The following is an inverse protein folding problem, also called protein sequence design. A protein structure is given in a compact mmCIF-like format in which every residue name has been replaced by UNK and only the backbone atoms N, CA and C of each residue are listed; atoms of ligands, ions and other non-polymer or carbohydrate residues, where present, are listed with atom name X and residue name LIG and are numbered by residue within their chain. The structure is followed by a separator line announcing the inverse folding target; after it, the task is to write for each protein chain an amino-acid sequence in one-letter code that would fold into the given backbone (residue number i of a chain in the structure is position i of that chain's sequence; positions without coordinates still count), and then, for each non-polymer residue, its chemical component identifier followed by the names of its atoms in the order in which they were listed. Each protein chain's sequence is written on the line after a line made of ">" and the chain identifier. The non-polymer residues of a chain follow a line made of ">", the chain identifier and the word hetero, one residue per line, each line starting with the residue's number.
data_IF_519263371978
#
_entry.id   IF_519263371978
#
_cell.length_a   1.000
_cell.length_b   1.000
_cell.length_c   1.000
_cell.angle_alpha   90.00
_cell.angle_beta   90.00
_cell.angle_gamma   90.00
#
_symmetry.space_group_name_H-M   'P 1'
#
loop_
_entity.id
_entity.type
_entity.pdbx_description
1 polymer ?
#
# COMPACT_ATOMS: atom_id res chain seq x y z
N UNK A 1 25.12 -16.57 30.38
CA UNK A 1 24.39 -16.16 29.85
C UNK A 1 25.38 -15.87 28.82
N UNK A 2 24.76 -16.50 26.98
CA UNK A 2 24.55 -16.23 26.58
C UNK A 2 22.81 -16.57 25.70
N UNK A 3 22.37 -15.36 25.70
CA UNK A 3 20.84 -15.82 24.46
C UNK A 3 21.03 -15.24 23.49
N UNK A 4 20.59 -15.93 22.69
CA UNK A 4 21.38 -16.28 21.40
C UNK A 4 19.41 -15.77 20.84
N UNK A 5 19.33 -14.74 20.12
CA UNK A 5 18.18 -14.59 19.31
C UNK A 5 17.99 -15.43 18.42
N UNK A 6 17.21 -16.18 18.25
CA UNK A 6 16.69 -17.26 17.26
C UNK A 6 15.74 -16.22 16.60
N UNK A 7 16.40 -15.85 15.38
CA UNK A 7 15.68 -15.19 14.11
C UNK A 7 15.07 -15.98 13.38
N UNK A 8 13.02 -16.45 13.56
CA UNK A 8 12.60 -17.05 12.74
C UNK A 8 12.17 -16.67 11.50
N UNK A 9 12.65 -17.16 11.00
CA UNK A 9 12.66 -17.06 9.02
C UNK A 9 11.44 -17.78 8.53
N UNK A 10 10.22 -16.39 8.52
CA UNK A 10 9.09 -16.45 7.78
C UNK A 10 9.16 -16.93 6.67
N UNK A 11 9.62 -18.39 5.82
CA UNK A 11 9.79 -18.89 4.47
C UNK A 11 8.34 -18.37 3.69
N UNK A 12 8.13 -17.31 3.20
CA UNK A 12 7.00 -17.16 2.30
C UNK A 12 8.07 -18.42 0.78
N UNK A 13 6.95 -19.27 0.42
CA UNK A 13 7.26 -19.81 -0.55
C UNK A 13 6.51 -18.99 -1.65
N UNK A 14 7.88 -18.59 -2.54
CA UNK A 14 7.17 -18.24 -3.90
C UNK A 14 6.75 -19.93 -4.90
N UNK A 15 5.26 -19.94 -5.16
CA UNK A 15 4.74 -20.75 -5.42
C UNK A 15 4.73 -19.97 -7.54
N UNK A 16 6.17 -19.98 -7.69
CA UNK A 16 5.55 -19.60 -9.19
C UNK A 16 4.01 -20.53 -10.23
N UNK A 17 3.25 -19.53 -11.04
CA UNK A 17 3.20 -20.02 -12.20
C UNK A 17 1.77 -19.21 -12.68
N UNK A 18 2.05 -19.01 -13.88
CA UNK A 18 0.79 -18.82 -14.80
C UNK A 18 0.09 -17.23 -15.18
N UNK A 19 0.97 -16.71 -15.94
CA UNK A 19 0.51 -15.73 -16.85
C UNK A 19 -0.69 -16.34 -17.73
N UNK A 20 -1.76 -16.40 -17.57
CA UNK A 20 -3.23 -16.31 -18.37
C UNK A 20 -3.90 -15.03 -18.57
N UNK A 21 -3.99 -14.17 -19.54
CA UNK A 21 -4.69 -13.00 -19.47
C UNK A 21 -5.46 -13.60 -19.63
N UNK A 22 -6.71 -13.26 -18.80
CA UNK A 22 -8.17 -12.84 -19.03
C UNK A 22 -8.74 -11.82 -18.69
N UNK A 23 -8.93 -10.80 -19.72
CA UNK A 23 -9.41 -9.43 -19.64
C UNK A 23 -10.69 -9.54 -18.91
N UNK A 24 -9.84 -8.41 -17.87
CA UNK A 24 -11.41 -7.70 -17.02
C UNK A 24 -11.46 -7.04 -15.60
N UNK A 25 -10.10 -6.86 -15.45
CA UNK A 25 -9.32 -6.12 -13.76
C UNK A 25 -9.57 -4.22 -14.26
N UNK A 26 -9.64 -3.26 -15.15
CA UNK A 26 -9.57 -2.47 -15.13
C UNK A 26 -10.26 -1.10 -14.26
N UNK A 27 -11.15 -1.58 -13.60
CA UNK A 27 -12.29 -1.15 -12.83
C UNK A 27 -11.49 -1.15 -11.57
N UNK A 28 -10.94 -1.65 -10.68
CA UNK A 28 -10.40 -1.82 -9.82
C UNK A 28 -9.07 -1.00 -9.12
N UNK A 29 -8.15 -1.08 -9.99
CA UNK A 29 -6.96 -0.11 -10.21
C UNK A 29 -7.55 1.41 -9.96
N UNK A 30 -8.45 1.95 -10.83
CA UNK A 30 -8.64 3.03 -11.18
C UNK A 30 -9.00 3.78 -9.24
N UNK A 31 -9.49 2.97 -8.77
CA UNK A 31 -10.03 3.57 -7.34
C UNK A 31 -8.78 3.30 -5.84
N UNK A 32 -7.72 2.17 -6.29
CA UNK A 32 -6.78 2.45 -5.60
C UNK A 32 -5.29 3.21 -6.05
N UNK A 33 -5.33 4.08 -7.46
CA UNK A 33 -4.70 5.60 -7.76
C UNK A 33 -5.28 6.40 -8.53
N UNK A 34 -6.16 6.99 -7.35
CA UNK A 34 -7.30 8.27 -7.57
C UNK A 34 -6.68 9.32 -8.70
N UNK A 35 -4.84 9.26 -8.68
CA UNK A 35 -4.54 10.19 -9.26
C UNK A 35 -4.02 9.65 -10.35
N UNK A 36 -3.83 8.51 -10.41
CA UNK A 36 -3.02 7.92 -11.93
C UNK A 36 -4.19 7.71 -12.75
N UNK A 37 -3.83 8.46 -13.87
CA UNK A 37 -5.10 9.21 -14.92
C UNK A 37 -5.43 7.77 -15.56
N UNK A 38 -7.12 7.47 -15.55
CA UNK A 38 -7.27 6.05 -15.60
C UNK A 38 -6.74 5.39 -17.62
N UNK A 39 -6.43 5.95 -17.95
CA UNK A 39 -5.66 5.69 -19.41
C UNK A 39 -4.25 4.72 -18.75
N UNK A 40 -3.62 4.84 -17.86
CA UNK A 40 -2.51 4.48 -16.97
C UNK A 40 -3.06 3.13 -16.54
N UNK A 41 -3.85 3.19 -15.65
CA UNK A 41 -4.53 2.49 -15.17
C UNK A 41 -4.30 1.43 -16.15
N UNK A 42 -5.81 1.81 -17.19
CA UNK A 42 -5.88 0.66 -18.00
C UNK A 42 -4.64 0.03 -18.78
N UNK A 43 -3.74 0.64 -19.16
CA UNK A 43 -2.72 0.37 -19.43
C UNK A 43 -1.51 -0.70 -18.04
N UNK A 44 -1.65 -0.81 -17.36
CA UNK A 44 -0.97 -1.82 -16.55
C UNK A 44 -1.91 -3.35 -16.76
N UNK A 45 -2.42 -2.95 -17.08
CA UNK A 45 -3.90 -4.31 -17.38
C UNK A 45 -3.64 -5.55 -16.06
N UNK A 46 -3.41 -4.75 -15.12
CA UNK A 46 -4.07 -5.81 -13.60
C UNK A 46 -4.57 -7.06 -13.95
N UNK A 47 -4.41 -8.37 -13.54
CA UNK A 47 -5.45 -9.23 -13.47
C UNK A 47 -6.16 -9.35 -11.94
N UNK A 48 -6.79 -10.21 -11.83
CA UNK A 48 -8.23 -9.69 -11.10
C UNK A 48 -7.48 -10.18 -9.51
N UNK A 49 -6.39 -11.29 -10.01
CA UNK A 49 -5.41 -11.79 -9.14
C UNK A 49 -4.81 -10.81 -8.36
N UNK A 50 -4.09 -10.20 -8.97
CA UNK A 50 -3.28 -8.54 -9.07
C UNK A 50 -3.90 -7.78 -7.86
N UNK A 51 -4.97 -7.21 -8.47
CA UNK A 51 -5.81 -6.68 -7.73
C UNK A 51 -6.04 -7.23 -6.51
N UNK A 52 -6.38 -8.45 -6.27
CA UNK A 52 -7.09 -8.80 -5.10
C UNK A 52 -5.65 -8.90 -4.31
N UNK A 53 -4.37 -9.13 -4.20
CA UNK A 53 -3.32 -8.84 -4.08
C UNK A 53 -3.25 -7.99 -3.38
N UNK A 54 -3.75 -6.79 -4.10
CA UNK A 54 -2.85 -5.57 -3.57
C UNK A 54 -4.27 -4.92 -2.49
N UNK A 55 -5.15 -5.35 -2.70
CA UNK A 55 -6.34 -5.13 -1.70
C UNK A 55 -5.96 -5.56 -0.26
N UNK A 56 -5.21 -6.82 -0.48
CA UNK A 56 -5.00 -7.24 1.05
C UNK A 56 -3.50 -7.10 1.69
N UNK A 57 -2.73 -6.79 0.43
CA UNK A 57 -1.88 -5.82 1.73
C UNK A 57 -2.01 -4.21 1.94
N UNK A 58 -2.88 -4.01 1.48
CA UNK A 58 -3.52 -2.34 1.61
C UNK A 58 -4.56 -2.40 3.12
N UNK A 59 -4.95 -3.52 2.76
CA UNK A 59 -5.95 -4.06 4.06
C UNK A 59 -4.79 -4.41 5.66
N UNK A 60 -3.80 -5.14 5.01
CA UNK A 60 -3.21 -5.39 6.41
C UNK A 60 -2.01 -4.40 6.46
N UNK A 61 -1.62 -3.46 5.87
CA UNK A 61 -0.74 -2.17 6.17
C UNK A 61 -1.71 -1.06 6.69
N UNK A 62 -3.14 -0.82 6.26
CA UNK A 62 -4.13 0.08 7.25
C UNK A 62 -4.16 -0.72 8.62
N UNK A 63 -4.27 -1.75 8.69
CA UNK A 63 -4.29 -2.20 10.57
C UNK A 63 -3.10 -2.20 10.69
N UNK A 64 -1.82 -2.51 10.43
CA UNK A 64 -0.96 -1.76 10.88
C UNK A 64 -0.37 -0.92 11.20
N UNK A 65 -0.80 0.09 10.11
CA UNK A 65 -0.64 1.79 10.36
C UNK A 65 -1.77 2.25 11.96
N UNK A 66 -3.22 1.64 11.79
CA UNK A 66 -3.63 2.31 12.82
C UNK A 66 -3.58 1.48 14.16
N UNK A 67 -3.23 0.71 14.04
CA UNK A 67 -2.17 -0.14 15.30
C UNK A 67 -0.55 0.42 15.87
N UNK A 68 0.08 1.84 15.29
CA UNK A 68 0.86 2.65 15.44
C UNK A 68 0.58 4.01 16.41
N UNK A 69 -0.50 4.17 15.99
CA UNK A 69 -1.18 5.36 16.61
C UNK A 69 -2.07 5.57 17.77
N UNK A 70 -2.10 6.16 18.59
CA UNK A 70 -2.98 6.56 19.76
C UNK A 70 -4.18 6.63 19.65
N UNK A 71 -5.21 6.17 20.81
CA UNK A 71 -6.38 6.66 20.83
C UNK A 71 -6.88 7.49 20.03
N UNK A 72 -6.32 8.87 21.00
CA UNK A 72 -6.34 10.05 20.43
C UNK A 72 -6.21 11.02 18.50
N UNK A 73 -5.07 9.77 18.42
CA UNK A 73 -4.39 10.06 16.94
C UNK A 73 -5.34 9.26 15.98
N UNK A 74 -6.19 8.06 16.23
CA UNK A 74 -7.20 8.08 15.41
C UNK A 74 -8.37 8.55 15.92
N UNK A 75 -9.03 8.92 16.24
CA UNK A 75 -9.93 9.72 16.78
C UNK A 75 -10.27 11.00 15.91
N UNK A 76 -8.77 11.46 15.76
CA UNK A 76 -8.45 12.77 14.79
C UNK A 76 -7.91 11.97 13.04
N UNK A 77 -7.57 10.91 13.14
CA UNK A 77 -7.84 10.60 11.79
C UNK A 77 -9.57 10.26 10.98
N UNK A 78 -9.99 9.60 11.71
CA UNK A 78 -11.40 9.60 11.80
C UNK A 78 -12.14 11.05 11.22
N UNK A 79 -12.08 11.42 12.10
CA UNK A 79 -12.79 13.24 11.84
C UNK A 79 -12.33 13.40 10.30
N UNK A 80 -10.86 13.85 10.60
CA UNK A 80 -10.17 14.21 9.09
C UNK A 80 -10.61 13.42 7.38
N UNK A 81 -11.19 11.91 8.13
CA UNK A 81 -12.13 11.00 7.07
C UNK A 81 -13.51 11.56 7.21
N UNK A 82 -14.24 11.85 7.93
CA UNK A 82 -15.21 12.32 8.02
C UNK A 82 -15.94 13.37 7.71
N UNK A 83 -14.64 14.40 7.22
CA UNK A 83 -14.48 15.99 6.91
C UNK A 83 -14.67 15.94 5.38
N UNK A 84 -13.81 14.87 4.80
CA UNK A 84 -13.56 14.79 3.23
C UNK A 84 -15.03 14.74 2.65
N UNK A 85 -15.56 15.28 1.72
CA UNK A 85 -16.37 14.78 0.78
C UNK A 85 -16.46 13.49 -0.25
N UNK A 86 -14.83 13.38 -0.63
CA UNK A 86 -14.83 12.68 -0.91
C UNK A 86 -13.01 11.64 -0.33
N UNK A 87 -13.22 10.81 0.83
CA UNK A 87 -12.20 10.59 1.14
C UNK A 87 -11.80 9.37 0.32
N UNK A 88 -10.07 9.60 0.73
CA UNK A 88 -9.04 8.48 -0.02
C UNK A 88 -9.52 7.13 0.27
N UNK A 89 -10.26 6.52 -0.98
CA UNK A 89 -10.67 5.36 -0.78
C UNK A 89 -9.74 4.23 0.33
N UNK A 90 -8.35 4.05 0.42
CA UNK A 90 -6.98 3.27 0.25
C UNK A 90 -6.02 4.03 0.59
N UNK A 91 -5.38 4.34 1.97
CA UNK A 91 -4.13 5.03 2.35
C UNK A 91 -4.65 6.15 3.59
N UNK A 92 -3.91 6.82 4.42
CA UNK A 92 -3.52 7.85 4.91
C UNK A 92 -3.02 8.91 4.21
N UNK A 93 -3.25 9.99 3.47
CA UNK A 93 -2.72 10.94 2.78
C UNK A 93 -1.25 11.43 3.44
N UNK A 94 -0.16 12.26 2.73
CA UNK A 94 0.91 12.48 3.63
C UNK A 94 0.32 13.62 4.42
N UNK A 95 -0.50 14.66 3.85
CA UNK A 95 -0.23 15.85 4.42
C UNK A 95 -1.55 15.56 5.82
N UNK A 96 -2.22 14.32 5.94
CA UNK A 96 -3.07 13.69 7.10
C UNK A 96 -2.15 13.51 8.31
N UNK A 97 -1.37 12.91 7.87
CA UNK A 97 -0.06 12.23 8.69
C UNK A 97 0.65 13.51 9.81
N UNK A 98 0.69 14.32 8.42
CA UNK A 98 1.48 15.94 9.39
C UNK A 98 0.74 16.41 10.37
N UNK A 99 -0.63 15.94 10.23
CA UNK A 99 -1.52 16.81 11.22
C UNK A 99 -1.56 15.73 12.33
N UNK A 100 -1.21 14.73 12.42
CA UNK A 100 -1.62 13.72 13.72
C UNK A 100 -0.57 13.72 14.71
N UNK A 101 0.08 15.18 14.68
CA UNK A 101 1.31 15.33 16.02
C UNK A 101 1.94 14.00 16.12
N UNK A 102 2.38 13.37 15.93
CA UNK A 102 3.09 12.01 15.16
C UNK A 102 4.76 11.89 16.49
N UNK A 103 4.71 11.13 16.93
CA UNK A 103 6.29 11.11 17.48
C UNK A 103 7.13 10.92 16.38
N UNK A 104 8.72 11.47 17.07
CA UNK A 104 9.84 10.19 16.24
C UNK A 104 9.57 8.98 16.47
N UNK A 105 9.68 8.45 16.96
CA UNK A 105 9.46 6.95 16.97
C UNK A 105 8.06 6.48 15.91
N UNK A 106 7.03 7.06 16.15
CA UNK A 106 6.38 6.58 15.35
C UNK A 106 6.12 6.68 13.81
N UNK A 107 6.88 8.19 13.38
CA UNK A 107 7.12 7.65 12.33
C UNK A 107 8.15 6.95 11.57
N UNK A 108 9.18 7.24 12.03
CA UNK A 108 10.12 5.78 11.70
C UNK A 108 9.34 4.14 11.54
N UNK A 109 8.64 4.60 12.59
CA UNK A 109 7.54 2.92 12.24
C UNK A 109 6.56 2.81 10.95
N UNK A 110 6.21 3.98 10.86
CA UNK A 110 5.35 3.78 9.91
C UNK A 110 6.06 3.88 8.65
N UNK A 111 7.43 4.54 8.88
CA UNK A 111 8.58 4.48 7.63
C UNK A 111 8.65 3.34 6.88
N UNK A 112 8.82 2.57 8.30
CA UNK A 112 9.58 0.77 8.20
C UNK A 112 8.09 0.46 7.58
N UNK A 113 6.91 0.71 7.82
CA UNK A 113 5.66 -0.56 7.46
C UNK A 113 5.45 0.02 5.99
N UNK A 114 5.61 1.34 5.81
CA UNK A 114 5.46 1.85 4.35
C UNK A 114 6.54 1.74 3.06
N UNK A 115 7.89 0.91 3.31
CA UNK A 115 8.59 0.58 3.05
C UNK A 115 8.17 -1.31 2.67
N UNK A 116 7.94 -2.23 3.78
CA UNK A 116 6.81 -3.41 3.62
C UNK A 116 6.11 -3.48 2.66
N UNK A 117 5.18 -2.48 2.84
CA UNK A 117 4.30 -2.54 1.53
C UNK A 117 4.41 -2.15 0.34
N UNK A 118 5.39 -1.63 0.23
CA UNK A 118 5.98 -0.81 -1.26
C UNK A 118 6.61 -2.18 -1.69
N UNK A 119 7.14 -3.21 -0.80
CA UNK A 119 8.25 -4.06 -1.56
C UNK A 119 7.05 -5.17 -1.92
N UNK A 120 5.92 -5.54 -0.97
CA UNK A 120 4.99 -6.02 -1.45
C UNK A 120 3.87 -5.97 -2.45
N UNK A 121 4.27 -4.98 -2.57
CA UNK A 121 3.85 -4.44 -4.11
C UNK A 121 4.42 -4.63 -4.96
N UNK A 122 5.45 -4.07 -5.18
CA UNK A 122 6.24 -4.17 -6.39
C UNK A 122 6.46 -5.70 -6.72
N UNK A 123 6.28 -6.82 -6.00
CA UNK A 123 6.36 -7.94 -6.52
C UNK A 123 5.15 -8.73 -6.74
N UNK A 124 4.11 -7.49 -6.52
CA UNK A 124 3.08 -8.19 -7.38
C UNK A 124 2.70 -7.73 -9.02
N UNK A 125 3.66 -7.11 -8.82
CA UNK A 125 3.75 -6.06 -9.93
C UNK A 125 4.87 -7.04 -11.51
N UNK A 126 4.16 -7.02 -12.65
CA UNK A 126 5.56 -7.57 -13.67
C UNK A 126 6.79 -6.29 -13.87
N UNK A 127 7.78 -6.82 -14.50
CA UNK A 127 8.99 -5.84 -14.19
C UNK A 127 8.30 -4.75 -15.49
N UNK A 128 7.67 -5.19 -16.51
CA UNK A 128 7.24 -4.29 -17.38
C UNK A 128 6.10 -3.08 -16.78
N UNK A 129 4.86 -3.65 -15.82
CA UNK A 129 4.53 -3.09 -15.24
C UNK A 129 4.72 -1.88 -14.14
N UNK A 130 6.08 -2.33 -13.89
CA UNK A 130 6.91 -1.74 -12.65
C UNK A 130 7.30 -0.30 -13.43
N UNK A 131 8.17 -0.89 -14.68
CA UNK A 131 8.84 0.31 -15.39
C UNK A 131 7.66 1.12 -15.92
N UNK A 132 6.72 0.83 -16.42
CA UNK A 132 5.57 1.82 -16.47
C UNK A 132 5.09 2.72 -15.01
N UNK A 133 4.99 1.67 -14.19
CA UNK A 133 4.76 3.17 -12.90
C UNK A 133 5.79 3.93 -12.54
N UNK A 134 7.23 3.47 -12.76
CA UNK A 134 8.66 4.76 -12.79
C UNK A 134 8.01 5.35 -14.05
N UNK A 135 7.78 5.34 -15.28
CA UNK A 135 7.74 6.12 -16.01
C UNK A 135 7.02 7.13 -15.81
N UNK A 136 5.36 6.63 -15.20
CA UNK A 136 4.35 7.89 -14.47
C UNK A 136 4.70 8.67 -13.07
N UNK A 137 6.30 8.70 -12.64
CA UNK A 137 6.65 9.24 -11.43
C UNK A 137 5.34 8.79 -10.14
N UNK A 138 5.48 7.45 -9.99
CA UNK A 138 4.11 6.88 -9.36
C UNK A 138 4.59 6.75 -7.90
N UNK A 139 5.91 5.64 -7.92
CA UNK A 139 6.89 6.18 -7.07
C UNK A 139 7.37 6.85 -6.26
N UNK A 140 7.29 7.81 -6.86
CA UNK A 140 8.14 9.28 -6.57
C UNK A 140 6.64 10.11 -5.68
N UNK A 141 5.79 9.43 -5.78
CA UNK A 141 4.66 10.30 -5.13
C UNK A 141 3.37 9.51 -3.50
N UNK A 142 4.75 8.21 -3.29
CA UNK A 142 3.87 7.38 -1.98
C UNK A 142 5.06 7.61 -1.22
#
# INVERSE_FOLDING_TARGET
>A
MPTVLTLRTAGRVLLGLSAAVLMGGGLAIAQMMPDASPQVVRNLNLSRDQVQQLQSVMEDYKSSFEAVLTEDQLEELEELRAEQTNPPDQGVPQDWLAQLDLSDSQEAELSALREVMMAEFEAIFTAEQLEQLQSIGLFDRL
#
